data_IF_824223481291
#
_entry.id   IF_824223481291
#
_cell.length_a   1.000
_cell.length_b   1.000
_cell.length_c   1.000
_cell.angle_alpha   90.00
_cell.angle_beta   90.00
_cell.angle_gamma   90.00
#
_symmetry.space_group_name_H-M   'P 1'
#
loop_
_entity.id
_entity.type
_entity.pdbx_description
1 polymer ?
#
# COMPACT_ATOMS: atom_id res chain seq x y z
N UNK A 1 -1.38 -17.03 9.50
CA UNK A 1 -1.87 -16.49 10.74
C UNK A 1 -2.45 -15.37 9.38
N UNK A 2 -3.46 -14.88 9.01
CA UNK A 2 -4.01 -13.71 8.55
C UNK A 2 -3.45 -12.53 9.65
N UNK A 3 -3.10 -11.74 8.52
CA UNK A 3 -2.40 -10.23 9.34
C UNK A 3 -3.74 -9.36 9.46
N UNK A 4 -4.99 -9.66 9.29
CA UNK A 4 -5.88 -8.97 9.75
C UNK A 4 -6.46 -9.39 11.25
N UNK A 5 -6.61 -10.87 11.63
CA UNK A 5 -6.71 -11.41 12.75
C UNK A 5 -5.21 -10.99 13.82
N UNK A 6 -4.28 -10.77 13.21
CA UNK A 6 -2.96 -10.54 14.65
C UNK A 6 -3.52 -8.76 14.98
N UNK A 7 -3.63 -8.12 13.26
CA UNK A 7 -4.15 -6.92 13.66
C UNK A 7 -5.25 -6.73 14.86
N UNK A 8 -6.50 -7.21 14.89
CA UNK A 8 -7.60 -6.90 15.65
C UNK A 8 -7.36 -7.59 17.23
N UNK A 9 -6.44 -8.84 17.37
CA UNK A 9 -5.83 -9.39 18.29
C UNK A 9 -5.09 -8.19 19.44
N UNK A 10 -4.15 -7.18 18.34
CA UNK A 10 -3.77 -5.99 19.03
C UNK A 10 -4.21 -5.22 19.41
N UNK A 11 -5.36 -5.39 18.97
CA UNK A 11 -6.65 -3.98 19.40
C UNK A 11 -7.09 -4.48 20.47
N UNK A 12 -7.21 -5.70 20.24
CA UNK A 12 -7.85 -6.28 21.81
C UNK A 12 -6.95 -6.27 23.03
N UNK A 13 -5.42 -6.42 22.64
CA UNK A 13 -4.80 -6.46 23.87
C UNK A 13 -4.73 -4.82 24.25
N UNK A 14 -4.54 -4.18 23.42
CA UNK A 14 -4.93 -2.44 23.93
C UNK A 14 -5.86 -1.59 24.21
N UNK A 15 -6.91 -2.18 24.47
CA UNK A 15 -7.80 -2.02 25.03
C UNK A 15 -7.77 -2.72 26.19
N UNK A 16 -7.36 -3.88 26.71
CA UNK A 16 -7.28 -4.10 28.02
C UNK A 16 -5.66 -3.52 28.76
N UNK A 17 -5.45 -2.12 27.73
CA UNK A 17 -3.92 -1.88 28.46
C UNK A 17 -2.99 -2.32 29.19
N UNK A 18 -2.78 -3.75 28.17
CA UNK A 18 -1.48 -4.45 27.64
C UNK A 18 -0.52 -3.89 27.10
N UNK A 19 0.57 -3.80 27.67
CA UNK A 19 1.95 -3.50 27.14
C UNK A 19 1.95 -4.28 25.49
N UNK A 20 2.71 -3.47 24.24
CA UNK A 20 2.75 -3.71 23.32
C UNK A 20 3.77 -4.64 23.07
N UNK A 21 4.66 -5.13 23.91
CA UNK A 21 5.45 -6.17 24.39
C UNK A 21 5.00 -7.53 25.11
N UNK A 22 4.33 -7.56 25.68
CA UNK A 22 3.19 -8.20 26.05
C UNK A 22 2.19 -9.10 25.34
N UNK A 23 1.74 -8.47 24.81
CA UNK A 23 1.03 -8.42 23.31
C UNK A 23 2.14 -9.37 22.22
N UNK A 24 2.97 -8.79 21.87
CA UNK A 24 4.18 -9.07 21.03
C UNK A 24 4.25 -10.98 21.30
N UNK A 25 4.49 -10.93 22.74
CA UNK A 25 4.89 -12.19 23.49
C UNK A 25 3.53 -13.33 23.71
N UNK A 26 2.90 -12.94 23.52
CA UNK A 26 1.54 -13.46 23.96
C UNK A 26 0.89 -14.49 22.34
N UNK A 27 1.01 -13.17 21.34
CA UNK A 27 0.77 -13.60 19.89
C UNK A 27 1.66 -14.84 19.04
N UNK A 28 2.95 -14.68 19.83
CA UNK A 28 3.82 -15.44 20.20
C UNK A 28 4.18 -17.10 20.39
N UNK A 29 3.28 -16.24 21.45
CA UNK A 29 3.27 -18.14 22.23
C UNK A 29 1.83 -18.45 21.98
N UNK A 30 1.02 -17.71 21.12
CA UNK A 30 0.16 -19.07 20.62
C UNK A 30 -0.46 -19.11 19.78
N UNK A 31 0.33 -18.53 18.32
CA UNK A 31 0.20 -19.00 17.02
C UNK A 31 1.68 -19.11 16.56
N UNK A 32 3.11 -19.49 17.58
CA UNK A 32 4.35 -19.78 16.99
C UNK A 32 4.78 -18.58 16.65
N UNK A 33 6.52 -18.96 17.42
CA UNK A 33 7.51 -17.93 17.18
C UNK A 33 7.60 -17.31 15.65
N UNK A 34 7.56 -16.15 15.37
CA UNK A 34 7.80 -15.44 14.21
C UNK A 34 6.51 -14.96 13.64
N UNK A 35 5.40 -14.96 13.91
CA UNK A 35 3.60 -14.92 14.00
C UNK A 35 3.30 -13.26 13.60
N UNK A 36 4.23 -12.88 14.97
CA UNK A 36 4.41 -11.22 14.91
C UNK A 36 5.60 -11.18 15.43
N UNK A 37 6.22 -9.45 14.80
CA UNK A 37 6.96 -8.73 15.81
C UNK A 37 7.03 -7.67 16.01
N UNK A 38 7.71 -7.28 17.18
CA UNK A 38 7.56 -5.96 18.09
C UNK A 38 7.32 -5.02 17.44
N UNK A 39 8.13 -4.48 16.28
CA UNK A 39 8.18 -3.72 15.15
C UNK A 39 6.48 -3.17 15.39
N UNK A 40 6.20 -4.40 14.50
CA UNK A 40 4.81 -4.41 14.00
C UNK A 40 3.78 -4.10 14.91
N UNK A 41 3.85 -4.86 16.26
CA UNK A 41 2.73 -4.46 17.74
C UNK A 41 3.27 -2.97 17.98
N UNK A 42 4.33 -2.60 17.99
CA UNK A 42 4.80 -1.37 18.00
C UNK A 42 3.89 0.09 16.75
N UNK A 43 3.77 -0.04 15.66
CA UNK A 43 3.32 0.42 14.70
C UNK A 43 1.72 0.42 15.17
N UNK A 44 1.34 -0.86 15.18
CA UNK A 44 -0.39 -0.59 15.43
C UNK A 44 -0.53 0.19 16.37
N UNK A 45 0.14 -0.57 18.09
CA UNK A 45 -0.46 0.42 19.34
C UNK A 45 -0.59 1.71 19.01
N UNK A 46 0.90 2.45 18.40
CA UNK A 46 0.85 3.87 17.77
C UNK A 46 -0.31 4.26 17.32
N UNK A 47 -0.89 3.63 15.94
CA UNK A 47 -2.15 3.53 15.27
C UNK A 47 -3.38 4.47 16.38
N UNK A 48 -3.34 2.76 17.12
CA UNK A 48 -4.82 3.19 18.09
C UNK A 48 -4.47 4.28 19.15
N UNK A 49 -3.44 4.37 19.56
CA UNK A 49 -3.27 5.94 20.39
C UNK A 49 -3.46 6.90 19.61
N UNK A 50 -3.38 7.02 18.36
CA UNK A 50 -3.57 8.30 17.27
C UNK A 50 -5.13 8.22 17.31
N UNK A 51 -5.93 7.14 18.18
CA UNK A 51 -7.29 7.14 17.54
C UNK A 51 -7.42 6.53 16.55
N UNK A 52 -7.01 6.03 15.78
CA UNK A 52 -7.44 5.21 14.72
C UNK A 52 -7.16 4.03 14.64
N UNK A 53 -8.83 3.01 14.92
CA UNK A 53 -8.81 1.57 15.57
C UNK A 53 -8.77 0.81 14.24
N UNK A 54 -8.71 1.35 13.28
CA UNK A 54 -9.25 0.52 11.47
C UNK A 54 -8.14 -0.63 11.79
N UNK A 55 -8.46 -1.54 10.53
CA UNK A 55 -7.79 -3.05 11.38
C UNK A 55 -7.15 -3.11 9.75
N UNK A 56 -7.35 -2.30 8.50
CA UNK A 56 -6.65 -1.71 7.71
C UNK A 56 -5.39 -1.55 7.69
N UNK A 57 -4.64 -1.78 6.99
CA UNK A 57 -3.23 -1.27 6.30
C UNK A 57 -3.83 -0.24 5.65
N UNK A 58 -3.23 1.12 5.84
CA UNK A 58 -3.45 2.25 5.35
C UNK A 58 -2.48 1.73 3.71
N UNK A 59 -3.26 1.95 2.60
CA UNK A 59 -2.20 1.67 1.50
C UNK A 59 -1.01 2.70 1.90
N UNK A 60 0.35 1.66 1.64
CA UNK A 60 1.54 2.48 2.05
C UNK A 60 1.43 3.56 1.43
N UNK A 61 2.61 4.01 1.47
CA UNK A 61 3.47 5.32 0.98
C UNK A 61 4.13 4.83 -0.02
N UNK A 62 3.28 4.24 -0.78
CA UNK A 62 3.52 4.78 -2.00
C UNK A 62 3.98 5.70 -2.57
N UNK A 63 4.86 6.08 -2.90
CA UNK A 63 5.00 7.74 -3.28
C UNK A 63 4.45 7.68 -4.12
N UNK A 64 2.53 8.66 -3.86
CA UNK A 64 1.77 8.38 -4.68
C UNK A 64 1.95 9.73 -5.83
N UNK A 65 2.83 9.94 -6.92
CA UNK A 65 3.56 10.68 -8.06
C UNK A 65 2.10 11.71 -7.82
N UNK A 66 2.05 12.81 -7.55
CA UNK A 66 1.45 14.23 -8.07
C UNK A 66 0.65 14.41 -9.58
N UNK A 67 0.76 12.71 -10.30
CA UNK A 67 0.66 12.51 -11.92
C UNK A 67 -0.64 12.19 -11.99
N UNK A 68 -1.53 13.49 -12.36
CA UNK A 68 -3.36 12.72 -12.65
C UNK A 68 -3.07 11.17 -13.40
N UNK A 69 -3.27 10.62 -13.09
CA UNK A 69 -3.77 8.78 -13.80
C UNK A 69 -4.50 9.32 -15.32
N UNK A 70 -5.50 10.10 -14.62
CA UNK A 70 -7.00 10.46 -15.72
C UNK A 70 -6.04 11.16 -17.02
N UNK A 71 -5.45 12.08 -17.15
CA UNK A 71 -4.58 12.87 -18.02
C UNK A 71 -3.84 11.87 -18.55
N UNK A 72 -3.26 11.00 -17.91
CA UNK A 72 -1.77 10.45 -18.48
C UNK A 72 -2.41 9.32 -19.52
N UNK A 73 -3.34 8.76 -18.88
CA UNK A 73 -4.58 7.79 -19.53
C UNK A 73 -4.64 8.57 -21.00
N UNK A 74 -5.52 9.44 -21.02
CA UNK A 74 -6.29 10.44 -22.42
C UNK A 74 -4.71 10.90 -23.29
N UNK A 75 -3.58 11.18 -22.52
CA UNK A 75 -2.26 11.21 -23.39
C UNK A 75 -1.67 10.21 -24.33
N UNK A 76 -1.96 8.92 -23.77
CA UNK A 76 -1.36 7.45 -24.01
C UNK A 76 -2.88 6.97 -25.12
N UNK A 77 -4.14 7.36 -24.93
CA UNK A 77 -5.19 7.71 -25.82
C UNK A 77 -4.79 7.79 -27.34
N UNK A 78 -4.96 8.96 -26.89
CA UNK A 78 -4.71 9.93 -28.47
C UNK A 78 -3.38 9.97 -29.12
N UNK A 79 -2.42 9.30 -28.32
CA UNK A 79 -1.49 8.85 -28.96
C UNK A 79 -0.01 7.43 -28.32
N UNK A 80 -0.80 6.25 -28.62
CA UNK A 80 0.27 5.47 -28.03
C UNK A 80 1.52 5.14 -28.16
N UNK A 81 1.90 6.40 -29.60
CA UNK A 81 3.75 6.21 -29.82
C UNK A 81 4.05 7.39 -29.38
N UNK A 82 3.56 8.51 -28.59
CA UNK A 82 4.28 9.30 -27.87
C UNK A 82 5.58 9.28 -26.83
N UNK A 83 6.79 9.65 -26.73
CA UNK A 83 7.61 9.11 -26.15
C UNK A 83 7.79 9.75 -24.61
N UNK A 84 7.75 8.87 -23.62
CA UNK A 84 8.02 9.43 -22.00
C UNK A 84 8.61 10.53 -21.77
N UNK A 85 9.33 11.38 -22.82
CA UNK A 85 9.86 12.61 -22.51
C UNK A 85 8.29 13.69 -22.82
N UNK A 86 8.34 13.63 -24.10
CA UNK A 86 7.38 13.93 -24.39
C UNK A 86 6.01 13.85 -23.25
N UNK A 87 5.17 12.94 -22.89
CA UNK A 87 4.60 12.55 -21.57
C UNK A 87 4.85 13.50 -20.85
N UNK A 88 5.71 13.65 -19.96
CA UNK A 88 6.64 14.39 -19.15
C UNK A 88 6.39 15.49 -19.11
N UNK A 89 6.09 16.14 -20.21
CA UNK A 89 6.42 17.34 -20.09
C UNK A 89 5.18 17.83 -20.64
N UNK A 90 4.03 17.76 -20.95
CA UNK A 90 2.89 17.16 -21.19
C UNK A 90 1.99 17.50 -19.77
N UNK A 91 2.66 16.79 -19.14
CA UNK A 91 2.36 16.16 -17.65
C UNK A 91 2.78 16.58 -16.47
N UNK A 92 3.71 17.64 -16.67
CA UNK A 92 4.82 18.53 -16.11
C UNK A 92 5.42 17.61 -14.79
N UNK A 93 5.44 16.37 -14.81
CA UNK A 93 6.52 15.93 -14.04
C UNK A 93 7.97 15.29 -14.65
N UNK A 94 8.80 14.82 -13.56
CA UNK A 94 9.92 14.03 -14.15
C UNK A 94 9.68 12.97 -15.05
N UNK A 95 10.58 12.58 -16.30
CA UNK A 95 10.83 11.39 -17.59
C UNK A 95 10.88 10.09 -16.20
N UNK A 96 11.26 10.30 -15.19
CA UNK A 96 11.77 8.68 -14.44
C UNK A 96 9.64 8.97 -13.90
N UNK A 97 9.07 9.88 -13.18
CA UNK A 97 7.59 9.73 -13.09
C UNK A 97 6.81 9.06 -14.35
N UNK A 98 6.88 9.50 -15.07
CA UNK A 98 6.02 9.49 -16.40
C UNK A 98 6.52 7.68 -16.65
N UNK A 99 7.81 7.49 -16.91
CA UNK A 99 8.28 5.94 -17.49
C UNK A 99 7.58 5.39 -16.33
N UNK A 100 7.61 5.44 -14.97
CA UNK A 100 6.89 4.30 -14.25
C UNK A 100 5.58 3.99 -14.68
N UNK A 101 5.10 5.02 -14.67
CA UNK A 101 3.11 5.09 -14.97
C UNK A 101 2.86 4.63 -16.19
N UNK A 102 3.65 5.04 -17.18
CA UNK A 102 3.53 4.12 -18.36
C UNK A 102 3.16 2.77 -18.64
N UNK A 103 4.53 2.52 -17.55
CA UNK A 103 4.63 0.90 -17.44
C UNK A 103 3.68 0.04 -16.67
N UNK A 104 3.39 1.13 -15.69
CA UNK A 104 2.30 0.24 -14.81
C UNK A 104 0.20 0.89 -16.03
N UNK A 105 0.63 1.54 -16.69
CA UNK A 105 -1.36 1.69 -17.78
C UNK A 105 -0.86 0.28 -19.20
N UNK A 106 0.59 0.33 -18.98
CA UNK A 106 0.52 -0.94 -20.58
C UNK A 106 0.59 -2.49 -19.86
N UNK A 107 0.84 -2.55 -18.22
CA UNK A 107 0.66 -3.33 -17.67
C UNK A 107 -0.89 -3.57 -17.26
N UNK A 108 -1.50 -2.24 -16.56
CA UNK A 108 -3.01 -2.80 -16.80
C UNK A 108 -3.97 -3.21 -17.93
N UNK A 109 -3.70 -2.89 -19.02
CA UNK A 109 -4.23 -2.73 -20.37
C UNK A 109 -4.05 -4.45 -20.24
N UNK A 110 -2.79 -4.69 -20.92
CA UNK A 110 -1.91 -6.21 -21.24
C UNK A 110 -3.21 -7.51 -20.02
N UNK A 111 -3.43 -6.87 -18.70
CA UNK A 111 -3.95 -7.56 -17.65
C UNK A 111 -5.41 -7.77 -18.18
N UNK A 112 -6.20 -6.77 -18.43
CA UNK A 112 -7.12 -6.46 -19.00
C UNK A 112 -7.53 -7.19 -20.61
N UNK A 113 -6.50 -7.62 -21.57
CA UNK A 113 -6.57 -8.10 -22.29
C UNK A 113 -6.76 -9.86 -22.40
N UNK A 114 -5.46 -9.91 -21.31
CA UNK A 114 -5.63 -11.50 -20.95
C UNK A 114 -6.92 -12.06 -20.45
N UNK A 115 -7.68 -11.45 -19.53
CA UNK A 115 -8.94 -11.73 -18.69
C UNK A 115 -10.28 -11.89 -19.60
N UNK A 116 -10.12 -11.16 -20.86
CA UNK A 116 -11.14 -10.98 -22.02
C UNK A 116 -11.03 -12.40 -22.85
N UNK A 117 -10.20 -13.30 -23.03
CA UNK A 117 -9.99 -14.17 -23.80
C UNK A 117 -10.29 -15.46 -22.63
#
# INVERSE_FOLDING_TARGET
>A
MDKRVIRGIYLYEFKLGTTTKEADEKINAAFGQGCSTIRTAYRWYQKFRNGDESLEEHEGRGRHSDVDEDKLRDVVEEDPHKGTREIAKVLGVSHNTAARHLKEIRKTKKQAEILTV
#
